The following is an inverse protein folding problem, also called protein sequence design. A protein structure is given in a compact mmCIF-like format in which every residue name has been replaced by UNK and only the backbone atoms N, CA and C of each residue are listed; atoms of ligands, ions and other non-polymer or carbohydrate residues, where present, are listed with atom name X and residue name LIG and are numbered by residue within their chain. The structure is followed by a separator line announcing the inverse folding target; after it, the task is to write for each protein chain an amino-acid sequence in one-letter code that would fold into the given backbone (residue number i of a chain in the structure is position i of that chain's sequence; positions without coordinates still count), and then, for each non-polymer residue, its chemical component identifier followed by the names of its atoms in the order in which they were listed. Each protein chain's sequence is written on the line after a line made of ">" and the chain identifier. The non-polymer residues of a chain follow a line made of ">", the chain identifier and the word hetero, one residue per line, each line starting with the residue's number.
data_IF_347344549466
#
_entry.id   IF_347344549466
#
_cell.length_a   1.000
_cell.length_b   1.000
_cell.length_c   1.000
_cell.angle_alpha   90.00
_cell.angle_beta   90.00
_cell.angle_gamma   90.00
#
_symmetry.space_group_name_H-M   'P 1'
#
loop_
_entity.id
_entity.type
_entity.pdbx_description
1 polymer ?
#
# COMPACT_ATOMS: atom_id res chain seq x y z
N UNK A 1 -26.33 -22.00 47.74
CA UNK A 1 -27.30 -22.22 46.08
C UNK A 1 -27.55 -20.39 45.69
N UNK A 2 -26.46 -20.50 44.88
CA UNK A 2 -26.72 -18.80 44.21
C UNK A 2 -27.29 -19.19 43.04
N UNK A 3 -28.42 -18.94 42.59
CA UNK A 3 -28.96 -19.48 40.84
C UNK A 3 -28.50 -18.55 40.11
N UNK A 4 -27.25 -18.80 38.97
CA UNK A 4 -26.77 -18.40 38.51
C UNK A 4 -28.20 -17.64 37.57
N UNK A 5 -28.52 -15.61 37.61
CA UNK A 5 -29.17 -15.09 36.55
C UNK A 5 -28.63 -15.15 35.11
N UNK A 6 -29.17 -16.21 34.41
CA UNK A 6 -28.98 -16.77 33.28
C UNK A 6 -29.24 -14.92 32.22
N UNK A 7 -28.07 -14.70 31.89
CA UNK A 7 -28.20 -13.59 31.04
C UNK A 7 -29.21 -13.58 29.84
N UNK A 8 -30.09 -12.16 29.52
CA UNK A 8 -31.16 -12.95 28.29
C UNK A 8 -30.59 -12.73 27.22
N UNK A 9 -31.48 -13.44 26.31
CA UNK A 9 -30.24 -13.75 25.05
C UNK A 9 -30.68 -12.78 24.34
N UNK A 10 -31.03 -11.49 24.38
CA UNK A 10 -30.50 -10.65 23.46
C UNK A 10 -29.31 -9.66 23.95
N UNK A 11 -28.82 -9.81 25.14
CA UNK A 11 -27.58 -9.41 25.30
C UNK A 11 -26.78 -10.41 24.75
N UNK A 12 -26.81 -11.06 24.63
CA UNK A 12 -25.88 -12.61 24.27
C UNK A 12 -25.45 -12.03 22.90
N UNK A 13 -27.10 -11.92 21.97
CA UNK A 13 -26.92 -11.56 20.96
C UNK A 13 -26.19 -10.38 20.16
N UNK A 14 -26.37 -9.63 21.06
CA UNK A 14 -25.97 -8.40 20.70
C UNK A 14 -24.29 -8.07 21.19
N UNK A 15 -23.58 -8.71 21.99
CA UNK A 15 -22.29 -8.92 22.17
C UNK A 15 -21.94 -9.63 21.35
N UNK A 16 -22.41 -10.80 20.77
CA UNK A 16 -22.20 -11.54 19.65
C UNK A 16 -21.95 -10.71 17.92
N UNK A 17 -22.66 -9.88 17.72
CA UNK A 17 -22.86 -8.82 16.86
C UNK A 17 -21.87 -8.18 16.68
N UNK A 18 -21.14 -8.04 18.10
CA UNK A 18 -20.01 -6.42 18.32
C UNK A 18 -19.16 -7.51 18.24
N UNK A 19 -18.62 -8.39 18.72
CA UNK A 19 -17.94 -9.40 18.39
C UNK A 19 -17.04 -9.88 16.91
N UNK A 20 -18.58 -9.75 16.13
CA UNK A 20 -18.32 -10.22 14.33
C UNK A 20 -17.79 -8.66 13.81
N UNK A 21 -18.13 -7.92 14.59
CA UNK A 21 -18.22 -6.84 13.43
C UNK A 21 -16.35 -6.01 13.48
N UNK A 22 -16.11 -6.60 14.50
CA UNK A 22 -14.22 -5.94 15.02
C UNK A 22 -13.31 -6.79 13.92
N UNK A 23 -14.19 -7.80 12.90
CA UNK A 23 -12.77 -9.05 12.26
C UNK A 23 -12.07 -7.74 10.99
N UNK A 24 -12.62 -6.62 10.13
CA UNK A 24 -12.01 -5.74 9.46
C UNK A 24 -10.67 -4.90 10.40
N UNK A 25 -9.84 -5.59 10.92
CA UNK A 25 -8.62 -5.13 11.71
C UNK A 25 -7.48 -5.12 10.79
N UNK A 26 -7.40 -5.67 9.81
CA UNK A 26 -6.13 -5.68 8.99
C UNK A 26 -6.31 -4.71 7.55
N UNK A 27 -6.76 -3.42 7.27
CA UNK A 27 -6.86 -2.76 6.35
C UNK A 27 -5.34 -1.79 6.28
N UNK A 28 -4.05 -2.63 6.42
CA UNK A 28 -3.28 -2.32 5.82
C UNK A 28 -3.08 -2.91 4.36
N UNK A 29 -3.52 -2.16 2.96
CA UNK A 29 -3.52 -2.63 1.85
C UNK A 29 -2.19 -3.33 1.76
N UNK A 30 -2.06 -4.19 1.22
CA UNK A 30 -0.68 -4.59 0.32
C UNK A 30 0.07 -3.47 -0.58
N UNK A 31 1.14 -3.27 -0.17
CA UNK A 31 2.09 -2.24 -1.18
C UNK A 31 2.06 -2.92 -2.16
N UNK A 32 1.85 -2.54 -3.79
CA UNK A 32 1.35 -1.16 -4.25
C UNK A 32 -0.07 -1.50 -4.63
N UNK A 33 -1.00 -0.08 -4.22
CA UNK A 33 -2.06 -0.16 -4.28
C UNK A 33 -1.96 0.96 -5.96
N UNK A 34 -0.95 1.63 -6.15
CA UNK A 34 -0.91 2.34 -7.19
C UNK A 34 -0.25 2.41 -7.94
N UNK A 35 -0.14 3.13 -9.30
CA UNK A 35 1.33 2.85 -10.14
C UNK A 35 2.88 3.35 -9.02
N UNK A 36 3.26 2.89 -9.32
CA UNK A 36 4.78 3.36 -8.81
C UNK A 36 5.60 4.52 -9.73
N UNK A 37 5.65 5.85 -8.99
CA UNK A 37 6.78 6.82 -9.83
C UNK A 37 7.71 6.76 -9.59
N UNK A 38 8.64 7.03 -10.35
CA UNK A 38 10.14 6.84 -9.66
C UNK A 38 10.93 8.40 -10.79
N UNK A 39 11.22 9.12 -9.69
CA UNK A 39 11.58 10.19 -10.02
C UNK A 39 12.84 10.62 -10.32
N UNK A 40 13.35 10.90 -11.13
CA UNK A 40 15.22 11.14 -11.42
C UNK A 40 15.51 12.62 -11.87
N UNK A 41 16.45 12.43 -11.01
CA UNK A 41 17.28 14.16 -11.56
C UNK A 41 17.98 14.02 -13.16
N UNK A 42 18.09 13.28 -13.93
CA UNK A 42 19.03 13.13 -14.98
C UNK A 42 18.04 13.63 -16.32
N UNK A 43 18.53 14.12 -16.80
CA UNK A 43 17.61 14.01 -18.32
C UNK A 43 17.31 13.29 -19.13
N UNK A 44 16.17 12.83 -19.82
CA UNK A 44 15.54 12.15 -20.45
C UNK A 44 16.28 11.44 -21.34
N UNK A 45 16.66 10.26 -21.66
CA UNK A 45 17.54 9.48 -22.60
C UNK A 45 18.97 9.49 -22.51
N UNK A 46 19.37 10.30 -21.10
CA UNK A 46 20.90 10.06 -20.21
C UNK A 46 20.93 8.19 -20.44
N UNK A 47 21.96 8.14 -19.96
CA UNK A 47 22.83 6.30 -19.41
C UNK A 47 22.08 5.98 -18.16
N UNK A 48 21.48 7.15 -17.11
CA UNK A 48 21.29 6.91 -16.00
C UNK A 48 19.53 6.47 -16.16
N UNK A 49 19.16 7.41 -17.08
CA UNK A 49 17.58 6.93 -17.07
C UNK A 49 17.39 6.28 -18.10
N UNK A 50 18.01 5.58 -18.98
CA UNK A 50 17.63 4.24 -19.48
C UNK A 50 17.72 2.86 -18.42
N UNK A 51 19.07 3.22 -17.90
CA UNK A 51 18.94 1.98 -17.24
C UNK A 51 18.00 2.13 -15.86
N UNK A 52 17.49 3.44 -15.48
CA UNK A 52 16.60 3.64 -14.64
C UNK A 52 14.80 2.92 -15.01
N UNK A 53 14.62 3.13 -17.08
CA UNK A 53 13.43 2.86 -17.33
C UNK A 53 13.57 0.89 -17.69
N UNK A 54 14.62 0.42 -17.86
CA UNK A 54 15.09 -1.27 -17.56
C UNK A 54 14.49 -1.27 -16.63
N UNK A 55 14.85 -0.79 -15.42
CA UNK A 55 14.66 -1.13 -13.87
C UNK A 55 13.19 -1.32 -13.52
N UNK A 56 12.67 -0.28 -14.00
CA UNK A 56 11.08 0.00 -13.99
C UNK A 56 10.15 -1.05 -14.54
N UNK A 57 10.46 -1.43 -15.52
CA UNK A 57 10.12 -2.23 -17.03
C UNK A 57 9.64 -4.08 -15.56
N UNK A 58 10.88 -4.28 -15.18
CA UNK A 58 11.09 -5.46 -14.31
C UNK A 58 10.31 -4.88 -13.15
N UNK A 59 10.38 -4.10 -12.43
CA UNK A 59 9.98 -3.72 -11.56
C UNK A 59 8.45 -3.93 -11.61
N UNK A 60 7.94 -3.23 -12.54
CA UNK A 60 6.21 -3.01 -13.32
C UNK A 60 5.75 -5.23 -13.23
N UNK A 61 6.82 -5.79 -13.98
CA UNK A 61 6.57 -7.21 -13.69
C UNK A 61 6.24 -7.97 -12.63
N UNK A 62 7.29 -7.24 -11.47
CA UNK A 62 7.26 -8.42 -10.26
C UNK A 62 6.18 -7.54 -9.13
N UNK A 63 5.91 -6.27 -9.33
CA UNK A 63 4.47 -5.62 -8.69
C UNK A 63 3.45 -5.50 -8.97
N UNK A 64 3.17 -6.36 -10.48
CA UNK A 64 2.20 -6.06 -10.54
C UNK A 64 0.96 -4.80 -10.80
N UNK A 65 2.10 -3.85 -10.63
CA UNK A 65 1.30 -2.11 -10.69
C UNK A 65 1.94 -1.55 -12.07
N UNK A 66 1.67 -0.80 -13.32
CA UNK A 66 2.18 0.03 -13.59
C UNK A 66 3.68 0.83 -13.04
N UNK A 67 4.95 0.87 -13.14
CA UNK A 67 6.24 1.91 -12.69
C UNK A 67 6.36 2.67 -13.96
N UNK A 68 6.49 4.34 -13.37
CA UNK A 68 6.57 5.10 -14.52
C UNK A 68 7.66 6.11 -13.88
N UNK A 69 8.75 6.04 -14.95
CA UNK A 69 10.13 6.92 -14.50
C UNK A 69 9.77 8.57 -15.24
N UNK A 70 9.80 9.43 -14.31
CA UNK A 70 9.57 11.19 -14.40
C UNK A 70 10.83 11.67 -13.97
N UNK A 71 11.27 12.01 -15.37
CA UNK A 71 12.46 12.56 -14.75
C UNK A 71 12.33 14.50 -14.99
N UNK A 72 12.87 15.11 -13.85
CA UNK A 72 12.68 16.12 -12.86
C UNK A 72 14.03 16.92 -12.85
N UNK A 73 14.75 17.15 -14.16
CA UNK A 73 16.04 17.38 -14.13
C UNK A 73 16.00 18.77 -13.60
N UNK A 74 16.90 19.40 -12.80
CA UNK A 74 16.92 20.83 -11.85
C UNK A 74 17.35 20.48 -10.36
N UNK A 75 17.73 21.41 -9.64
CA UNK A 75 18.09 21.34 -8.07
C UNK A 75 18.78 20.84 -7.70
N UNK A 76 20.36 20.44 -8.08
CA UNK A 76 21.38 19.79 -8.23
C UNK A 76 21.27 18.59 -7.78
N UNK A 77 20.07 17.97 -8.43
CA UNK A 77 20.06 16.54 -8.03
C UNK A 77 19.27 16.07 -6.23
N UNK A 78 18.63 17.16 -6.16
CA UNK A 78 18.08 17.07 -4.52
C UNK A 78 16.61 17.10 -4.80
N UNK A 79 16.03 16.73 -5.84
CA UNK A 79 14.78 16.59 -5.99
C UNK A 79 14.45 14.94 -6.29
N UNK A 80 15.72 14.51 -6.32
CA UNK A 80 15.23 13.16 -6.54
C UNK A 80 17.13 12.33 -6.49
N UNK A 81 17.60 12.22 -5.98
CA UNK A 81 19.10 11.99 -5.39
C UNK A 81 19.02 11.15 -4.23
#
# INVERSE_FOLDING_TARGET
>A
MQTMKKAPAWVTALMLMCFLAGADASGAAGFPEKPIKVVTPFTPGSAPDVYTRALASEMSKAAGVPVVVENRPGGSSGIAA
#
